data_IF_309873235232
#
_entry.id   IF_309873235232
#
_cell.length_a   1.000
_cell.length_b   1.000
_cell.length_c   1.000
_cell.angle_alpha   90.00
_cell.angle_beta   90.00
_cell.angle_gamma   90.00
#
_symmetry.space_group_name_H-M   'P 1'
#
loop_
_entity.id
_entity.type
_entity.pdbx_description
1 polymer ?
#
# COMPACT_ATOMS: atom_id res chain seq x y z
N UNK A 1 2.63 12.64 -7.47
CA UNK A 1 4.20 12.13 -6.19
C UNK A 1 4.64 13.66 -5.75
N UNK A 2 4.10 14.10 -4.75
CA UNK A 2 5.30 15.38 -4.20
C UNK A 2 6.93 14.62 -4.05
N UNK A 3 7.49 15.79 -4.29
CA UNK A 3 8.77 15.17 -4.31
C UNK A 3 9.09 13.95 -2.68
N UNK A 4 9.37 13.47 -1.92
CA UNK A 4 9.73 12.53 -0.82
C UNK A 4 10.86 13.49 -0.69
N UNK A 5 11.93 14.14 -1.56
CA UNK A 5 13.22 14.93 -0.91
C UNK A 5 12.78 16.20 -0.96
N UNK A 6 11.03 17.02 -1.45
CA UNK A 6 10.98 18.49 -1.02
C UNK A 6 10.83 18.47 0.50
N UNK A 7 9.88 17.82 1.07
CA UNK A 7 9.24 17.73 2.22
C UNK A 7 10.39 17.49 3.17
N UNK A 8 11.60 16.59 3.24
CA UNK A 8 12.74 16.48 3.51
C UNK A 8 13.62 17.61 3.46
N UNK A 9 14.01 18.60 2.49
CA UNK A 9 14.58 19.98 2.40
C UNK A 9 13.53 20.92 3.52
N UNK A 10 12.58 20.88 3.07
CA UNK A 10 11.85 22.45 3.91
C UNK A 10 11.78 22.17 5.35
N UNK A 11 11.58 20.24 5.67
CA UNK A 11 11.82 20.28 6.90
C UNK A 11 13.08 20.57 7.76
N UNK A 12 13.96 20.10 7.18
CA UNK A 12 15.81 20.59 7.98
C UNK A 12 16.05 21.82 7.72
N UNK A 13 15.24 22.46 6.70
CA UNK A 13 15.47 24.18 6.89
C UNK A 13 14.58 24.73 8.00
N UNK A 14 13.39 24.34 8.70
CA UNK A 14 13.17 24.31 9.88
C UNK A 14 13.69 24.37 11.14
N UNK A 15 13.71 23.11 10.87
CA UNK A 15 14.31 22.23 12.43
C UNK A 15 15.59 21.27 12.05
N UNK A 16 16.50 21.23 13.35
CA UNK A 16 17.39 20.51 13.45
C UNK A 16 17.26 18.96 12.99
N UNK A 17 18.15 18.51 12.36
CA UNK A 17 18.01 16.97 11.54
C UNK A 17 17.72 16.04 13.09
N UNK A 18 16.82 15.52 13.10
CA UNK A 18 16.59 14.16 14.33
C UNK A 18 16.21 13.29 14.02
N UNK A 19 17.07 11.79 14.55
CA UNK A 19 16.02 10.70 14.06
C UNK A 19 14.66 10.46 14.21
N UNK A 20 14.07 10.92 15.18
CA UNK A 20 12.41 10.89 15.71
C UNK A 20 11.65 11.82 14.35
N UNK A 21 12.54 12.80 13.55
CA UNK A 21 11.80 13.71 12.69
C UNK A 21 11.48 12.85 11.59
N UNK A 22 12.97 12.18 11.44
CA UNK A 22 13.31 11.18 9.84
C UNK A 22 12.35 10.25 10.25
N UNK A 23 12.02 9.02 11.37
CA UNK A 23 11.20 8.46 11.31
C UNK A 23 9.30 8.70 11.24
N UNK A 24 9.22 9.97 11.59
CA UNK A 24 8.04 10.76 11.60
C UNK A 24 7.46 10.60 10.09
N UNK A 25 8.37 11.46 9.41
CA UNK A 25 8.57 11.46 7.79
C UNK A 25 7.81 10.01 7.14
N UNK A 26 9.08 8.93 7.47
CA UNK A 26 8.95 7.79 6.83
C UNK A 26 7.42 7.44 6.84
N UNK A 27 6.85 7.33 8.67
CA UNK A 27 5.83 6.83 8.79
C UNK A 27 4.50 7.46 8.39
N UNK A 28 4.11 8.86 8.07
CA UNK A 28 3.54 9.67 7.62
C UNK A 28 3.34 9.89 6.23
N UNK A 29 4.75 9.20 5.14
CA UNK A 29 4.18 9.51 3.93
C UNK A 29 4.22 8.70 3.34
N UNK A 30 4.70 6.81 4.13
CA UNK A 30 5.00 5.29 3.28
C UNK A 30 4.29 5.17 3.11
N UNK A 31 2.91 5.35 3.77
CA UNK A 31 1.40 4.85 3.59
C UNK A 31 1.25 4.97 2.07
N UNK A 32 1.00 6.27 1.61
CA UNK A 32 0.41 7.00 0.95
C UNK A 32 1.28 5.73 -0.59
N UNK A 33 2.11 5.16 -0.63
CA UNK A 33 2.48 4.21 -2.08
C UNK A 33 1.64 2.85 -1.99
N UNK A 34 1.66 2.84 -0.83
CA UNK A 34 1.11 1.25 -0.78
C UNK A 34 -0.78 1.67 -0.57
N UNK A 35 -1.14 2.48 -0.43
CA UNK A 35 -2.68 2.75 -0.60
C UNK A 35 -2.64 2.63 -2.05
N UNK A 36 -2.10 3.12 -3.09
CA UNK A 36 -2.20 3.34 -4.37
C UNK A 36 -1.96 2.00 -5.16
N UNK A 37 -0.74 1.07 -4.65
CA UNK A 37 -0.69 -0.33 -4.62
C UNK A 37 -1.92 -1.19 -4.48
N UNK A 38 -2.38 -0.91 -3.18
CA UNK A 38 -3.98 -1.85 -2.80
C UNK A 38 -4.63 -1.85 -3.75
N UNK A 39 -5.30 -0.58 -3.91
CA UNK A 39 -6.59 -0.54 -4.54
C UNK A 39 -6.62 -0.89 -6.33
N UNK A 40 -4.83 -0.75 -6.80
CA UNK A 40 -4.80 -1.32 -7.74
C UNK A 40 -4.58 -2.77 -8.16
N UNK A 41 -4.55 -3.35 -7.01
CA UNK A 41 -4.71 -4.58 -6.61
C UNK A 41 -6.00 -5.06 -6.66
N UNK A 42 -6.37 -4.55 -5.53
CA UNK A 42 -8.07 -4.76 -5.87
C UNK A 42 -8.67 -4.83 -6.74
N UNK A 43 -8.51 -3.66 -7.75
CA UNK A 43 -9.41 -4.21 -9.30
C UNK A 43 -8.68 -5.28 -9.77
N UNK A 44 -7.28 -5.71 -9.97
CA UNK A 44 -7.00 -6.77 -10.21
C UNK A 44 -7.60 -7.90 -10.31
N UNK A 45 -7.74 -8.02 -8.69
CA UNK A 45 -8.24 -9.65 -8.19
C UNK A 45 -9.83 -9.59 -7.87
N UNK A 46 -10.68 -8.08 -8.55
CA UNK A 46 -11.82 -8.12 -8.63
C UNK A 46 -12.34 -8.51 -10.24
N UNK A 47 -11.29 -8.50 -11.06
CA UNK A 47 -11.84 -8.92 -12.25
C UNK A 47 -11.12 -10.59 -12.55
N UNK A 48 -10.62 -11.31 -11.62
CA UNK A 48 -10.72 -12.58 -11.83
C UNK A 48 -11.84 -13.53 -11.90
N UNK A 49 -12.36 -14.36 -12.57
CA UNK A 49 -12.94 -15.90 -12.75
C UNK A 49 -13.56 -16.24 -11.01
N UNK A 50 -12.24 -16.17 -10.52
CA UNK A 50 -13.03 -17.08 -9.47
C UNK A 50 -13.87 -15.67 -8.50
N UNK A 51 -14.02 -14.59 -8.84
CA UNK A 51 -14.75 -13.76 -8.08
C UNK A 51 -16.25 -13.52 -8.89
N UNK A 52 -16.24 -13.75 -10.21
CA UNK A 52 -17.25 -14.28 -11.22
C UNK A 52 -18.10 -15.00 -10.74
N UNK A 53 -17.34 -16.53 -10.91
CA UNK A 53 -17.84 -17.53 -10.35
C UNK A 53 -18.74 -17.58 -8.39
N UNK A 54 -17.92 -16.97 -7.89
CA UNK A 54 -18.63 -16.59 -6.65
C UNK A 54 -19.37 -15.87 -6.34
N UNK A 55 -19.84 -14.62 -7.70
CA UNK A 55 -20.94 -13.65 -7.00
C UNK A 55 -22.27 -14.67 -7.96
N UNK A 56 -21.53 -15.44 -9.32
CA UNK A 56 -23.25 -16.09 -9.63
C UNK A 56 -23.45 -16.92 -8.38
N UNK A 57 -22.60 -17.83 -7.48
CA UNK A 57 -23.19 -17.93 -6.42
C UNK A 57 -24.12 -17.67 -5.68
N UNK A 58 -24.51 -17.08 -5.67
CA UNK A 58 -24.86 -15.97 -4.48
C UNK A 58 -24.13 -15.27 -3.18
N UNK A 59 -22.74 -14.97 -3.70
CA UNK A 59 -21.98 -14.74 -2.63
C UNK A 59 -22.15 -13.37 -1.93
N UNK A 60 -22.09 -12.65 -0.79
CA UNK A 60 -21.79 -11.39 -0.63
C UNK A 60 -21.34 -10.79 -1.20
N UNK A 61 -20.26 -9.64 -1.82
CA UNK A 61 -19.80 -8.71 -1.75
C UNK A 61 -18.76 -8.55 -0.69
N UNK A 62 -19.13 -8.50 0.59
CA UNK A 62 -17.89 -8.39 1.95
C UNK A 62 -17.43 -9.84 2.26
N UNK A 63 -18.11 -10.54 1.88
CA UNK A 63 -17.63 -11.96 1.73
C UNK A 63 -15.91 -12.34 1.16
N UNK A 64 -16.68 -11.89 -0.08
CA UNK A 64 -15.52 -12.08 -1.33
C UNK A 64 -14.28 -11.07 -0.83
N UNK A 65 -14.46 -9.91 -0.90
CA UNK A 65 -14.03 -8.82 -0.29
C UNK A 65 -12.63 -9.42 1.03
N UNK A 66 -13.14 -9.87 2.10
CA UNK A 66 -12.45 -10.21 3.31
C UNK A 66 -11.98 -11.92 2.92
N UNK A 67 -12.35 -12.71 3.08
CA UNK A 67 -11.81 -14.04 2.71
C UNK A 67 -10.97 -14.49 1.35
N UNK A 68 -10.72 -13.58 0.09
CA UNK A 68 -10.94 -13.90 -1.13
C UNK A 68 -9.58 -12.60 -1.47
N UNK A 69 -9.76 -11.43 -1.61
CA UNK A 69 -9.80 -10.20 -1.82
C UNK A 69 -8.14 -9.92 -1.31
N UNK A 70 -8.90 -9.65 -0.10
CA UNK A 70 -8.01 -8.93 0.91
C UNK A 70 -6.65 -10.21 1.25
N UNK A 71 -6.79 -11.24 1.31
CA UNK A 71 -5.76 -12.09 1.84
C UNK A 71 -5.15 -12.15 0.39
N UNK A 72 -5.26 -12.17 -0.93
CA UNK A 72 -4.42 -12.46 -1.98
C UNK A 72 -4.14 -11.40 -2.08
N UNK A 73 -4.40 -9.99 -1.57
CA UNK A 73 -3.53 -8.69 -1.83
C UNK A 73 -2.80 -8.73 -0.95
N UNK A 74 -2.72 -8.67 0.03
CA UNK A 74 -1.74 -9.40 1.20
C UNK A 74 -0.37 -9.69 0.51
N UNK A 75 -1.01 -10.95 0.44
CA UNK A 75 0.61 -12.03 0.06
C UNK A 75 1.25 -11.28 -1.05
N UNK A 76 0.50 -10.40 -2.43
CA UNK A 76 1.83 -9.86 -3.20
C UNK A 76 2.53 -8.11 -2.24
N UNK A 77 1.65 -7.76 -1.74
CA UNK A 77 2.69 -6.82 -0.87
C UNK A 77 3.59 -7.03 -0.08
N UNK A 78 3.41 -8.57 0.63
CA UNK A 78 4.14 -9.07 1.86
C UNK A 78 5.85 -9.08 0.30
N UNK A 79 5.13 -10.25 -0.90
CA UNK A 79 6.09 -10.06 -1.81
C UNK A 79 7.12 -9.02 -2.18
N UNK A 80 6.34 -7.94 -2.50
CA UNK A 80 6.55 -6.69 -2.86
C UNK A 80 7.43 -5.78 -1.53
N UNK A 81 6.89 -6.03 -0.47
CA UNK A 81 7.74 -4.98 0.89
C UNK A 81 9.21 -5.52 0.63
N UNK A 82 10.18 -6.49 0.69
CA UNK A 82 11.63 -6.56 0.38
C UNK A 82 12.18 -5.70 -0.97
N UNK A 83 11.40 -5.15 -1.84
CA UNK A 83 11.62 -4.52 -3.05
C UNK A 83 11.47 -3.14 -2.39
N UNK A 84 10.27 -2.80 -2.05
CA UNK A 84 10.05 -1.33 -1.86
C UNK A 84 11.41 -1.08 -0.41
N UNK A 85 11.85 -2.17 0.67
CA UNK A 85 12.52 -2.12 1.87
C UNK A 85 14.23 -1.90 1.08
N UNK A 86 14.25 -2.64 -0.37
CA UNK A 86 15.75 -1.90 -0.92
C UNK A 86 15.80 -0.74 -1.89
N UNK A 87 14.12 -0.30 -1.73
CA UNK A 87 14.62 1.22 -2.77
C UNK A 87 14.52 2.11 -2.29
N UNK A 88 14.07 1.60 -0.77
CA UNK A 88 14.20 3.35 0.41
C UNK A 88 15.19 3.13 1.22
N UNK A 89 16.47 2.32 1.37
CA UNK A 89 17.66 2.29 1.71
C UNK A 89 18.63 2.92 0.54
#
# INVERSE_FOLDING_TARGET
>A
MVPFLYVIMILVSIAQPTFMLFVLINVTFGWMGITWYMRTMTYRESAREYVLAAKALGASTARILFNHILPNTMVMIVTLAPFTIAANI
#
